data_IF_377826932579
#
_entry.id   IF_377826932579
#
_cell.length_a   1.000
_cell.length_b   1.000
_cell.length_c   1.000
_cell.angle_alpha   90.00
_cell.angle_beta   90.00
_cell.angle_gamma   90.00
#
_symmetry.space_group_name_H-M   'P 1'
#
loop_
_entity.id
_entity.type
_entity.pdbx_description
1 polymer ?
#
# COMPACT_ATOMS: atom_id res chain seq x y z
N UNK A 1 -4.11 21.13 -7.39
CA UNK A 1 -2.60 20.83 -6.63
C UNK A 1 -2.10 21.78 -6.63
N UNK A 2 -0.87 22.28 -5.76
CA UNK A 2 -0.19 23.60 -6.21
C UNK A 2 1.27 22.39 -5.53
N UNK A 3 2.68 22.27 -6.16
CA UNK A 3 3.88 21.76 -5.96
C UNK A 3 4.37 23.37 -5.48
N UNK A 4 5.26 23.02 -4.72
CA UNK A 4 6.30 24.16 -4.21
C UNK A 4 7.38 23.41 -3.66
N UNK A 5 8.38 23.91 -4.29
CA UNK A 5 9.99 23.51 -3.67
C UNK A 5 10.33 24.83 -3.45
N UNK A 6 11.39 24.75 -2.03
CA UNK A 6 12.34 26.00 -1.65
C UNK A 6 13.46 25.19 -1.33
N UNK A 7 14.38 26.10 -1.35
CA UNK A 7 16.07 25.20 -1.26
C UNK A 7 16.50 26.43 -0.05
N UNK A 8 16.89 25.71 1.37
CA UNK A 8 17.41 26.40 2.45
C UNK A 8 18.89 25.69 2.52
N UNK A 9 19.41 26.31 4.02
CA UNK A 9 20.75 26.09 4.04
C UNK A 9 21.59 24.62 3.90
N UNK A 10 19.95 23.94 4.54
CA UNK A 10 20.39 22.38 4.63
C UNK A 10 20.10 21.25 3.60
N UNK A 11 19.36 21.76 2.29
CA UNK A 11 19.02 21.41 0.99
C UNK A 11 17.79 21.54 0.92
N UNK A 12 16.80 21.17 0.03
CA UNK A 12 15.35 21.16 -1.10
C UNK A 12 14.50 20.84 -0.17
N UNK A 13 13.64 21.54 0.18
CA UNK A 13 11.99 20.84 0.40
C UNK A 13 11.38 21.39 -0.48
N UNK A 14 10.61 20.20 -1.13
CA UNK A 14 9.15 19.77 -1.88
C UNK A 14 7.65 19.26 -1.22
N UNK A 15 6.79 20.41 -1.21
CA UNK A 15 5.37 20.43 -0.51
C UNK A 15 4.44 20.34 -1.46
N UNK A 16 3.48 19.86 -1.52
CA UNK A 16 2.11 19.55 -1.61
C UNK A 16 0.98 19.01 -1.02
N UNK A 17 -0.02 20.30 -0.73
CA UNK A 17 -0.95 20.27 -0.28
C UNK A 17 -1.76 19.00 -0.70
N UNK A 18 -2.39 18.89 -1.85
CA UNK A 18 -3.15 17.94 -2.60
C UNK A 18 -2.95 18.12 -4.35
N UNK A 19 -2.48 16.67 -4.01
CA UNK A 19 -2.58 16.34 -5.64
C UNK A 19 -3.59 15.60 -5.90
N UNK A 20 -4.35 15.45 -6.50
CA UNK A 20 -5.52 14.39 -7.57
C UNK A 20 -4.77 13.73 -8.35
N UNK A 21 -4.49 12.37 -8.73
CA UNK A 21 -4.43 11.78 -9.68
C UNK A 21 -5.26 10.48 -9.82
N UNK A 22 -6.28 10.54 -11.36
CA UNK A 22 -7.29 10.15 -11.73
C UNK A 22 -7.12 9.48 -13.23
N UNK A 23 -7.26 8.46 -13.09
CA UNK A 23 -7.82 7.60 -14.71
C UNK A 23 -8.70 6.03 -14.62
N UNK A 24 -8.51 5.49 -15.19
CA UNK A 24 -9.60 4.21 -15.43
C UNK A 24 -9.38 3.28 -14.75
N UNK A 25 -8.20 3.22 -13.59
CA UNK A 25 -8.17 2.17 -12.90
C UNK A 25 -8.12 2.69 -11.68
N UNK A 26 -7.40 4.23 -11.09
CA UNK A 26 -8.05 4.22 -9.95
C UNK A 26 -8.24 6.20 -9.50
N UNK A 27 -8.64 6.30 -8.55
CA UNK A 27 -8.66 8.05 -7.67
C UNK A 27 -8.02 8.53 -6.99
N UNK A 28 -7.04 9.11 -6.92
CA UNK A 28 -6.39 9.19 -5.62
C UNK A 28 -5.65 10.76 -5.11
N UNK A 29 -6.17 11.00 -4.00
CA UNK A 29 -5.66 12.46 -3.55
C UNK A 29 -4.56 12.02 -2.27
N UNK A 30 -3.58 13.23 -2.44
CA UNK A 30 -1.98 13.09 -1.69
C UNK A 30 -1.79 14.19 -1.39
N UNK A 31 -0.94 14.32 -0.20
CA UNK A 31 -0.28 15.09 0.45
C UNK A 31 1.18 14.84 0.27
N UNK A 32 2.05 15.75 0.30
CA UNK A 32 3.38 15.30 0.55
C UNK A 32 4.54 16.47 1.00
N UNK A 33 5.21 16.37 2.12
CA UNK A 33 6.13 16.62 1.90
C UNK A 33 7.61 15.90 2.13
N UNK A 34 8.89 16.40 1.11
CA UNK A 34 10.20 15.41 0.70
C UNK A 34 10.76 16.80 1.01
N UNK A 35 12.33 16.21 2.18
CA UNK A 35 13.40 17.29 2.41
C UNK A 35 14.39 16.07 1.96
N UNK A 36 15.00 17.02 1.07
CA UNK A 36 16.29 16.24 0.12
C UNK A 36 17.48 17.08 0.73
N UNK A 37 17.92 16.52 1.94
CA UNK A 37 18.91 17.37 2.61
C UNK A 37 20.59 17.23 1.49
N UNK A 38 21.19 18.15 1.74
CA UNK A 38 22.71 18.16 1.14
C UNK A 38 23.69 17.17 1.37
N UNK A 39 24.64 16.49 0.48
CA UNK A 39 25.32 15.44 1.20
C UNK A 39 24.87 14.33 1.79
N UNK A 40 25.51 13.65 2.29
CA UNK A 40 24.88 12.13 2.30
C UNK A 40 23.77 11.91 3.23
N UNK A 41 22.69 12.42 3.93
CA UNK A 41 22.06 12.17 4.58
C UNK A 41 20.53 12.01 3.67
N UNK A 42 20.14 10.86 4.42
CA UNK A 42 18.76 10.28 3.67
C UNK A 42 17.82 11.27 3.49
N UNK A 43 16.99 11.16 2.41
CA UNK A 43 15.40 12.10 2.01
C UNK A 43 15.10 11.47 3.41
N UNK A 44 14.09 12.27 3.66
CA UNK A 44 12.92 12.54 5.06
C UNK A 44 11.42 12.57 4.00
N UNK A 45 10.41 11.64 3.95
CA UNK A 45 8.96 11.97 3.55
C UNK A 45 7.91 12.02 4.66
N UNK A 46 7.21 12.84 4.39
CA UNK A 46 5.47 13.04 4.74
C UNK A 46 4.89 12.98 3.70
N UNK A 47 3.88 11.73 3.92
CA UNK A 47 3.34 11.38 2.92
C UNK A 47 2.18 11.21 3.46
N UNK A 48 0.76 11.17 2.79
CA UNK A 48 -0.65 10.93 3.04
C UNK A 48 -0.90 11.13 1.57
N UNK A 49 -2.18 9.60 1.80
CA UNK A 49 -2.85 9.48 0.28
C UNK A 49 -4.36 8.94 0.87
N UNK A 50 -5.49 9.48 0.04
CA UNK A 50 -6.58 8.59 0.29
C UNK A 50 -6.90 8.11 -1.31
N UNK A 51 -7.43 6.94 -1.34
CA UNK A 51 -7.36 6.18 -2.60
C UNK A 51 -8.30 5.56 -2.95
N UNK A 52 -9.12 4.76 -4.06
CA UNK A 52 -9.62 4.05 -4.39
C UNK A 52 -9.46 3.10 -5.81
N UNK A 53 -9.70 2.34 -6.03
CA UNK A 53 -9.08 1.51 -6.97
C UNK A 53 -10.50 0.59 -7.64
N UNK A 54 -10.61 0.69 -9.26
CA UNK A 54 -11.31 0.20 -9.61
C UNK A 54 -11.53 -0.99 -10.23
N UNK A 55 -9.84 -1.24 -10.26
CA UNK A 55 -9.68 -2.88 -11.00
C UNK A 55 -8.80 -3.12 -10.14
N UNK A 56 -8.57 -4.54 -9.10
CA UNK A 56 -7.14 -4.70 -8.15
C UNK A 56 -5.63 -5.11 -9.09
N UNK A 57 -6.67 -5.65 -10.21
CA UNK A 57 -5.74 -6.57 -10.95
C UNK A 57 -4.55 -5.86 -11.67
N UNK A 58 -4.77 -3.97 -12.31
CA UNK A 58 -3.96 -3.33 -12.91
C UNK A 58 -3.04 -2.66 -11.74
N UNK A 59 -3.26 -2.93 -10.24
CA UNK A 59 -2.54 -2.42 -9.09
C UNK A 59 -0.86 -2.37 -9.44
N UNK A 60 -0.51 -4.06 -10.07
CA UNK A 60 0.67 -4.35 -10.37
C UNK A 60 1.60 -2.94 -10.91
N UNK A 61 1.00 -2.28 -11.93
CA UNK A 61 1.01 -1.04 -12.98
C UNK A 61 2.12 0.01 -12.12
N UNK A 62 1.43 0.06 -10.74
CA UNK A 62 1.67 1.28 -10.08
C UNK A 62 2.66 0.97 -8.68
N UNK A 63 2.97 -0.79 -8.34
CA UNK A 63 3.83 -0.61 -7.30
C UNK A 63 5.22 0.42 -7.68
N UNK A 64 5.48 0.50 -6.50
CA UNK A 64 7.13 1.13 -6.73
C UNK A 64 8.28 0.30 -6.66
N UNK A 65 8.19 0.04 -7.55
CA UNK A 65 8.94 -1.14 -8.16
C UNK A 65 10.93 -0.45 -7.52
N UNK A 66 10.89 0.08 -7.26
CA UNK A 66 12.88 0.78 -6.27
C UNK A 66 12.05 0.09 -4.34
N UNK A 67 11.21 0.01 -3.62
CA UNK A 67 10.65 -0.30 -2.70
C UNK A 67 10.44 -1.59 -2.01
N UNK A 68 9.68 -2.26 -2.79
CA UNK A 68 9.10 -3.83 -2.96
C UNK A 68 10.29 -4.59 -3.38
N UNK A 69 10.36 -5.67 -2.82
CA UNK A 69 11.42 -6.84 -3.61
C UNK A 69 10.29 -7.52 -4.84
N UNK A 70 11.09 -7.92 -5.46
CA UNK A 70 10.63 -8.63 -6.61
C UNK A 70 9.78 -10.14 -6.52
N UNK A 71 10.08 -10.62 -5.37
CA UNK A 71 9.12 -11.82 -4.98
C UNK A 71 7.81 -10.85 -4.47
N UNK A 72 8.29 -10.15 -3.77
CA UNK A 72 6.56 -9.31 -3.09
C UNK A 72 5.83 -8.65 -4.56
N UNK A 73 6.39 -8.49 -5.11
CA UNK A 73 5.97 -7.56 -6.69
C UNK A 73 5.38 -8.73 -7.40
N UNK A 74 5.83 -9.50 -7.45
CA UNK A 74 5.19 -11.14 -8.22
C UNK A 74 3.71 -11.41 -7.68
N UNK A 75 4.37 -11.79 -6.06
CA UNK A 75 3.39 -12.39 -5.65
C UNK A 75 1.83 -11.40 -5.38
N UNK A 76 1.79 -9.96 -5.35
CA UNK A 76 0.98 -9.03 -5.26
C UNK A 76 0.63 -8.89 -7.02
N UNK A 77 1.18 -9.35 -7.71
CA UNK A 77 0.44 -9.66 -9.11
C UNK A 77 -0.37 -10.91 -9.51
N UNK A 78 0.53 -11.55 -8.78
CA UNK A 78 0.02 -12.90 -9.58
C UNK A 78 -1.81 -13.27 -8.02
N UNK A 79 -1.79 -12.78 -6.81
CA UNK A 79 -2.53 -12.82 -6.09
C UNK A 79 -3.61 -12.27 -6.24
N UNK A 80 -3.31 -10.96 -6.29
CA UNK A 80 -4.51 -9.76 -7.28
C UNK A 80 -5.55 -10.41 -8.20
N UNK A 81 -6.62 -10.91 -8.21
CA UNK A 81 -6.72 -11.74 -9.57
C UNK A 81 -8.08 -10.57 -10.22
N UNK A 82 -9.08 -10.17 -9.34
CA UNK A 82 -10.37 -9.56 -9.39
C UNK A 82 -10.66 -8.91 -8.17
N UNK A 83 -11.30 -7.71 -8.34
CA UNK A 83 -11.90 -6.77 -7.33
C UNK A 83 -12.05 -5.71 -7.46
N UNK A 84 -11.95 -4.61 -6.49
CA UNK A 84 -12.30 -3.11 -6.28
C UNK A 84 -11.48 -2.43 -5.17
N UNK A 85 -11.03 -1.47 -4.51
CA UNK A 85 -10.98 -1.24 -3.53
C UNK A 85 -11.69 0.21 -3.63
N UNK A 86 -12.58 0.20 -2.19
CA UNK A 86 -13.44 1.30 -2.50
C UNK A 86 -13.14 2.34 -1.30
N UNK A 87 -12.18 2.25 -0.54
CA UNK A 87 -11.60 2.71 0.20
C UNK A 87 -10.15 2.51 0.54
N UNK A 88 -9.07 3.37 0.39
CA UNK A 88 -7.81 2.88 1.00
C UNK A 88 -7.19 4.33 1.33
N UNK A 89 -6.24 4.16 2.14
CA UNK A 89 -5.88 5.56 2.81
C UNK A 89 -3.97 4.41 2.80
N UNK A 90 -3.34 5.93 2.49
CA UNK A 90 -1.69 5.26 2.62
C UNK A 90 -1.05 6.58 4.00
N UNK A 91 -0.39 6.14 4.73
CA UNK A 91 0.76 7.62 5.46
C UNK A 91 2.11 6.25 5.22
N UNK A 92 3.02 7.17 4.94
CA UNK A 92 4.18 7.15 4.88
C UNK A 92 5.07 8.30 5.76
N UNK A 93 6.10 8.27 6.97
CA UNK A 93 6.65 9.59 7.26
C UNK A 93 7.68 9.04 8.31
N UNK A 94 9.18 9.05 7.69
CA UNK A 94 10.04 9.21 8.33
C UNK A 94 11.12 9.18 6.96
N UNK A 95 12.94 8.89 7.47
CA UNK A 95 13.55 8.62 6.55
C UNK A 95 13.94 7.23 5.31
N UNK A 96 13.81 8.00 4.34
CA UNK A 96 13.86 6.64 3.28
C UNK A 96 14.46 5.24 3.69
N UNK A 97 15.60 5.85 4.18
CA UNK A 97 16.92 4.59 4.39
C UNK A 97 16.79 3.71 5.62
N UNK A 98 15.67 4.11 6.75
CA UNK A 98 15.31 3.63 8.09
C UNK A 98 14.01 2.50 7.21
N UNK A 99 12.98 2.75 6.03
CA UNK A 99 12.61 2.00 5.73
C UNK A 99 12.67 0.35 6.02
N UNK A 100 11.71 -0.13 6.23
CA UNK A 100 10.67 -0.16 6.67
C UNK A 100 10.34 -0.52 8.08
N UNK A 101 11.15 0.83 9.11
CA UNK A 101 10.87 1.19 10.34
C UNK A 101 10.87 0.18 10.98
N UNK A 102 11.92 -0.94 11.08
CA UNK A 102 11.57 -1.66 12.20
C UNK A 102 11.74 -1.28 13.47
N UNK A 103 12.78 -0.05 13.68
CA UNK A 103 12.90 -0.01 15.00
C UNK A 103 11.67 1.48 15.17
N UNK A 104 10.65 1.71 14.68
CA UNK A 104 9.82 2.56 14.78
C UNK A 104 10.32 3.71 14.64
N UNK A 105 11.45 4.45 14.12
CA UNK A 105 11.66 5.43 14.07
C UNK A 105 10.64 6.25 12.68
N UNK A 106 9.96 5.17 12.33
CA UNK A 106 9.03 6.04 10.80
C UNK A 106 7.54 5.03 10.95
N UNK A 107 6.94 5.35 10.17
CA UNK A 107 5.65 4.88 9.75
C UNK A 107 5.32 4.47 8.54
N UNK A 108 5.01 3.42 7.78
CA UNK A 108 4.53 2.77 7.31
C UNK A 108 2.96 2.52 7.12
N UNK A 109 2.19 2.81 7.08
CA UNK A 109 0.43 2.51 7.08
C UNK A 109 -0.24 2.42 5.34
N UNK A 110 -0.85 1.06 5.77
CA UNK A 110 -2.15 1.32 4.87
C UNK A 110 -3.35 0.34 5.23
N UNK A 111 -4.12 1.35 5.18
CA UNK A 111 -5.60 0.42 5.29
C UNK A 111 -6.22 0.65 3.95
N UNK A 112 -6.82 -0.80 3.78
CA UNK A 112 -7.76 -0.86 2.63
C UNK A 112 -8.99 -2.04 2.90
N UNK A 113 -10.11 -1.02 2.16
CA UNK A 113 -11.42 -2.30 1.78
C UNK A 113 -11.36 -2.80 0.76
N UNK A 114 -11.43 -3.82 0.47
CA UNK A 114 -11.68 -4.93 -0.92
C UNK A 114 -12.96 -5.33 -0.76
N UNK A 115 -13.15 -4.78 -2.13
CA UNK A 115 -14.84 -5.83 -2.35
C UNK A 115 -15.38 -6.19 -3.46
N UNK A 116 -15.49 -7.31 -3.60
CA UNK A 116 -15.95 -8.57 -4.45
C UNK A 116 -14.73 -8.77 -4.99
N UNK A 117 -13.71 -8.95 -4.44
CA UNK A 117 -12.38 -9.81 -4.47
C UNK A 117 -11.73 -10.88 -4.49
N UNK A 118 -11.22 -11.11 -6.00
CA UNK A 118 -10.41 -12.81 -5.77
C UNK A 118 -9.40 -12.40 -5.78
N UNK A 119 -9.20 -13.78 -4.83
CA UNK A 119 -7.59 -13.44 -4.54
C UNK A 119 -7.10 -15.24 -4.30
N UNK A 120 -5.78 -15.07 -4.94
CA UNK A 120 -4.87 -16.51 -5.61
C UNK A 120 -4.06 -16.25 -4.13
N UNK A 121 -4.25 -16.97 -3.33
CA UNK A 121 -2.95 -16.56 -2.25
C UNK A 121 -1.80 -17.31 -2.76
N UNK A 122 -1.86 -18.94 -3.36
CA UNK A 122 -1.05 -19.79 -3.79
C UNK A 122 -1.18 -20.55 -4.82
N UNK A 123 -0.80 -20.44 -5.80
CA UNK A 123 -0.39 -21.50 -6.71
C UNK A 123 -0.86 -23.13 -6.54
N UNK A 124 -0.80 -23.37 -5.07
CA UNK A 124 -1.32 -24.58 -4.53
C UNK A 124 -2.64 -24.40 -4.04
N UNK A 125 -3.07 -23.25 -3.78
CA UNK A 125 -4.43 -23.24 -3.08
C UNK A 125 -5.40 -22.57 -4.42
N UNK A 126 -6.89 -23.32 -4.25
CA UNK A 126 -7.85 -22.46 -5.29
C UNK A 126 -8.26 -21.01 -4.69
N UNK A 127 -8.07 -20.09 -5.57
CA UNK A 127 -8.32 -19.01 -5.27
C UNK A 127 -9.40 -19.00 -4.07
N UNK A 128 -9.46 -17.68 -3.58
CA UNK A 128 -10.90 -17.49 -2.45
C UNK A 128 -11.30 -16.51 -3.20
N UNK A 129 -12.99 -16.34 -2.97
CA UNK A 129 -13.76 -15.33 -3.12
C UNK A 129 -13.90 -13.95 -2.10
N UNK A 130 -13.74 -12.96 -1.58
CA UNK A 130 -14.24 -12.33 -0.74
C UNK A 130 -15.80 -11.25 -1.44
N UNK A 131 -16.25 -11.12 -0.27
CA UNK A 131 -17.39 -9.67 -0.34
C UNK A 131 -17.00 -8.44 -0.20
N UNK A 132 -16.30 -9.20 1.43
CA UNK A 132 -15.74 -7.64 1.74
C UNK A 132 -14.39 -8.22 2.48
N UNK A 133 -13.20 -7.92 2.48
CA UNK A 133 -11.76 -7.93 2.64
C UNK A 133 -11.17 -6.57 3.19
N UNK A 134 -10.84 -6.17 4.31
CA UNK A 134 -10.34 -5.65 5.52
C UNK A 134 -8.69 -5.43 5.43
N UNK A 135 -7.87 -4.96 4.90
CA UNK A 135 -6.37 -5.18 4.93
C UNK A 135 -5.61 -3.60 5.23
N UNK A 136 -4.57 -3.97 6.39
CA UNK A 136 -4.05 -3.62 7.16
C UNK A 136 -2.63 -3.60 7.39
N UNK A 137 -1.53 -2.98 6.36
CA UNK A 137 -0.67 -2.85 6.46
C UNK A 137 0.54 -2.08 7.48
N UNK A 138 1.12 -2.49 8.37
CA UNK A 138 1.16 -1.60 9.82
C UNK A 138 3.42 -2.00 9.45
N UNK A 139 4.21 -1.08 9.01
CA UNK A 139 5.43 -1.24 8.77
C UNK A 139 5.79 -2.67 8.17
N UNK A 140 6.13 -3.39 8.98
CA UNK A 140 6.56 -4.78 8.84
C UNK A 140 5.19 -5.60 8.44
N UNK A 141 4.28 -5.71 9.29
CA UNK A 141 3.20 -6.41 9.79
C UNK A 141 1.56 -6.52 8.85
N UNK A 142 1.11 -7.26 8.44
CA UNK A 142 -0.27 -7.14 7.50
C UNK A 142 -1.05 -8.19 8.50
N UNK A 143 -2.03 -7.43 8.90
CA UNK A 143 -3.58 -7.73 9.07
C UNK A 143 -4.29 -7.65 8.19
N UNK A 144 -5.44 -8.78 8.32
CA UNK A 144 -6.51 -8.67 7.20
C UNK A 144 -7.60 -9.25 8.00
N UNK A 145 -9.00 -8.78 7.90
CA UNK A 145 -9.76 -9.05 8.57
C UNK A 145 -10.97 -9.71 7.14
N UNK A 146 -11.65 -11.01 7.49
CA UNK A 146 -12.54 -11.65 6.08
C UNK A 146 -13.66 -11.66 6.89
N UNK A 147 -15.06 -10.77 6.59
CA UNK A 147 -16.28 -10.65 6.68
C UNK A 147 -16.65 -12.07 6.08
N UNK A 148 -16.47 -12.13 5.07
CA UNK A 148 -17.07 -13.71 4.36
C UNK A 148 -16.42 -13.78 3.03
N UNK A 149 -16.58 -14.85 3.09
CA UNK A 149 -15.60 -15.47 1.55
C UNK A 149 -15.74 -16.99 1.10
N UNK A 150 -15.80 -17.17 0.01
CA UNK A 150 -16.09 -18.39 -0.15
C UNK A 150 -14.77 -19.30 -0.80
N UNK A 151 -14.71 -20.25 -0.70
CA UNK A 151 -13.70 -21.48 -1.75
C UNK A 151 -14.14 -22.37 -1.70
N UNK A 152 -13.83 -23.03 -2.74
CA UNK A 152 -14.25 -24.46 -3.34
C UNK A 152 -15.78 -24.82 -2.77
N UNK A 153 -16.93 -24.01 -2.96
CA UNK A 153 -18.48 -23.82 -2.16
C UNK A 153 -18.25 -23.57 -0.24
N UNK A 154 -16.77 -23.51 -0.06
CA UNK A 154 -17.29 -23.71 1.56
C UNK A 154 -17.68 -22.31 1.53
N UNK A 155 -18.33 -21.65 2.86
CA UNK A 155 -18.08 -20.05 3.44
C UNK A 155 -17.15 -20.13 4.50
N UNK A 156 -16.51 -19.32 4.45
CA UNK A 156 -15.51 -18.83 5.78
C UNK A 156 -15.98 -16.78 6.38
N UNK A 157 -16.51 -17.30 7.26
CA UNK A 157 -17.23 -15.92 8.07
C UNK A 157 -16.15 -15.42 9.33
N UNK A 158 -15.90 -14.29 9.48
CA UNK A 158 -15.48 -13.69 10.33
C UNK A 158 -14.05 -14.08 10.96
N UNK A 159 -13.51 -14.62 9.47
CA UNK A 159 -11.84 -15.04 9.83
C UNK A 159 -11.33 -13.46 9.60
N UNK A 160 -9.64 -13.76 10.84
CA UNK A 160 -8.77 -13.26 10.67
C UNK A 160 -7.24 -13.50 10.19
N UNK A 161 -6.19 -12.84 9.24
CA UNK A 161 -4.87 -13.59 9.04
C UNK A 161 -4.26 -12.22 9.99
N UNK A 162 -2.62 -13.12 10.24
CA UNK A 162 -1.90 -11.87 10.44
C UNK A 162 -0.65 -12.22 10.13
N UNK A 163 0.19 -11.84 9.35
CA UNK A 163 1.57 -11.95 8.78
C UNK A 163 2.80 -11.32 9.31
N UNK A 164 3.07 -12.07 10.18
CA UNK A 164 4.53 -10.89 11.42
C UNK A 164 5.10 -10.51 10.63
N UNK A 165 5.83 -10.78 9.41
CA UNK A 165 6.88 -10.15 8.58
C UNK A 165 6.43 -10.32 7.03
N UNK A 166 5.78 -9.38 5.99
CA UNK A 166 5.35 -9.59 4.88
C UNK A 166 6.62 -9.63 4.00
N UNK A 167 8.25 -9.47 4.22
CA UNK A 167 9.34 -9.89 3.62
C UNK A 167 9.64 -11.38 3.43
N UNK A 168 8.79 -12.40 4.87
CA UNK A 168 8.81 -13.78 5.15
C UNK A 168 7.72 -13.91 5.10
N UNK A 169 6.60 -14.03 4.58
CA UNK A 169 5.30 -14.29 4.71
C UNK A 169 5.23 -15.59 5.08
#
# INVERSE_FOLDING_TARGET
>A
GTVIWRRNRDGMIVLSDSVRVRNAEFDSQLSLQLGLPDGDAAPVIDFESSWSVYDVSAMHRYLPLKIITPQLRKWLSDALVSGHVTRGTTRFSGALDQFPFDDGQGKFRIDARLENATLQYSDKWPAAEFHHLDIIVDNTRLYSHVNSAVNLGNSVENACIEIADIRSP
#
